data_IF_310973940540
#
_entry.id   IF_310973940540
#
_cell.length_a   1.000
_cell.length_b   1.000
_cell.length_c   1.000
_cell.angle_alpha   90.00
_cell.angle_beta   90.00
_cell.angle_gamma   90.00
#
_symmetry.space_group_name_H-M   'P 1'
#
loop_
_entity.id
_entity.type
_entity.pdbx_description
1 polymer ?
#
# COMPACT_ATOMS: atom_id res chain seq x y z
N UNK A 1 -25.52 21.89 21.61
CA UNK A 1 -26.33 21.12 20.11
C UNK A 1 -27.41 19.94 20.92
N UNK A 2 -28.39 20.36 20.07
CA UNK A 2 -29.40 19.06 20.05
C UNK A 2 -28.73 17.53 20.17
N UNK A 3 -29.28 16.63 20.79
CA UNK A 3 -28.31 15.43 20.83
C UNK A 3 -28.55 14.62 19.49
N UNK A 4 -29.38 14.99 18.79
CA UNK A 4 -29.34 14.33 17.20
C UNK A 4 -28.37 14.94 16.37
N UNK A 5 -28.12 16.15 16.49
CA UNK A 5 -27.25 17.20 15.75
C UNK A 5 -26.17 16.47 16.11
N UNK A 6 -25.74 16.64 17.33
CA UNK A 6 -24.06 15.60 17.51
C UNK A 6 -24.16 14.70 17.17
N UNK A 7 -24.83 13.61 16.97
CA UNK A 7 -24.81 12.50 16.96
C UNK A 7 -24.55 12.37 15.05
N UNK A 8 -25.30 13.29 14.14
CA UNK A 8 -25.11 13.34 13.18
C UNK A 8 -23.86 13.90 12.25
N UNK A 9 -23.30 14.88 13.30
CA UNK A 9 -21.99 15.05 13.36
C UNK A 9 -20.80 14.15 13.22
N UNK A 10 -21.17 13.02 14.40
CA UNK A 10 -19.85 12.20 14.95
C UNK A 10 -20.31 10.82 13.77
N UNK A 11 -21.17 10.56 13.21
CA UNK A 11 -21.55 9.24 12.73
C UNK A 11 -20.99 9.47 10.94
N UNK A 12 -20.94 10.26 10.45
CA UNK A 12 -20.44 10.35 9.08
C UNK A 12 -18.85 11.04 9.01
N UNK A 13 -18.52 10.48 10.05
CA UNK A 13 -16.99 11.38 9.97
C UNK A 13 -16.31 10.22 9.78
N UNK A 14 -15.64 10.47 8.36
CA UNK A 14 -14.42 9.85 8.02
C UNK A 14 -12.76 10.30 7.89
N UNK A 15 -11.55 9.03 8.33
CA UNK A 15 -10.56 9.71 7.84
C UNK A 15 -10.58 10.88 6.22
N UNK A 16 -10.12 11.96 6.50
CA UNK A 16 -9.79 12.93 5.68
C UNK A 16 -8.10 12.28 4.65
N UNK A 17 -8.03 12.65 3.52
CA UNK A 17 -6.78 12.95 2.90
C UNK A 17 -5.46 13.14 3.75
N UNK A 18 -4.87 12.54 4.15
CA UNK A 18 -3.96 13.68 4.43
C UNK A 18 -3.73 13.46 6.14
N UNK A 19 -4.79 12.95 6.30
CA UNK A 19 -5.10 12.97 7.65
C UNK A 19 -4.24 11.50 8.62
N UNK A 20 -3.01 11.74 9.62
CA UNK A 20 -3.05 10.65 9.91
C UNK A 20 -3.97 10.10 11.00
N UNK A 21 -3.82 8.54 11.78
CA UNK A 21 -4.94 7.95 12.44
C UNK A 21 -5.00 8.51 13.75
N UNK A 22 -3.91 9.36 14.51
CA UNK A 22 -4.23 10.41 15.77
C UNK A 22 -4.98 11.14 15.27
N UNK A 23 -4.64 12.17 14.53
CA UNK A 23 -5.53 13.45 14.31
C UNK A 23 -7.00 12.86 13.88
N UNK A 24 -7.45 11.77 13.24
CA UNK A 24 -8.61 11.37 13.06
C UNK A 24 -9.36 10.61 14.47
N UNK A 25 -8.60 10.10 15.52
CA UNK A 25 -9.04 9.57 16.55
C UNK A 25 -9.23 10.98 18.04
N UNK A 26 -8.32 11.86 17.62
CA UNK A 26 -8.82 13.26 18.38
C UNK A 26 -10.02 14.07 17.51
N UNK A 27 -10.21 13.74 17.06
CA UNK A 27 -11.48 14.53 16.22
C UNK A 27 -12.56 13.66 16.39
N UNK A 28 -12.35 12.56 16.21
CA UNK A 28 -13.65 11.56 16.62
C UNK A 28 -13.73 11.61 18.19
N UNK A 29 -12.77 11.81 19.25
CA UNK A 29 -13.59 11.91 20.66
C UNK A 29 -13.90 13.78 20.72
N UNK A 30 -13.23 14.56 20.30
CA UNK A 30 -13.84 15.68 20.34
C UNK A 30 -15.55 15.83 19.60
N UNK A 31 -15.89 15.12 18.34
CA UNK A 31 -17.05 15.19 18.29
C UNK A 31 -18.32 13.97 19.13
N UNK A 32 -17.38 13.25 19.67
CA UNK A 32 -18.36 12.24 20.87
C UNK A 32 -18.66 12.56 22.13
N UNK A 33 -17.80 13.60 22.48
CA UNK A 33 -18.30 14.84 23.70
C UNK A 33 -19.82 15.26 24.05
N UNK A 34 -20.21 15.62 23.09
CA UNK A 34 -21.85 16.22 22.97
C UNK A 34 -23.10 15.08 22.43
N UNK A 35 -22.28 13.75 22.57
CA UNK A 35 -22.97 13.05 21.90
C UNK A 35 -23.83 11.74 23.25
N UNK A 36 -23.89 12.38 23.97
CA UNK A 36 -24.26 11.29 25.13
C UNK A 36 -24.28 9.96 24.95
N UNK A 37 -23.34 9.15 24.58
CA UNK A 37 -22.99 7.75 24.68
C UNK A 37 -23.19 6.92 25.42
N UNK A 38 -23.85 5.87 25.67
CA UNK A 38 -23.74 5.05 26.67
C UNK A 38 -22.45 4.33 26.78
N UNK A 39 -21.76 3.71 26.01
CA UNK A 39 -20.63 3.69 25.57
C UNK A 39 -19.50 4.39 24.53
N UNK A 40 -18.90 5.08 25.10
CA UNK A 40 -18.07 6.35 24.28
C UNK A 40 -17.08 5.79 23.30
N UNK A 41 -16.27 4.77 24.54
CA UNK A 41 -15.50 4.21 23.36
C UNK A 41 -15.70 2.97 22.44
N UNK A 42 -16.43 2.23 22.61
CA UNK A 42 -17.25 1.31 21.79
C UNK A 42 -17.60 2.13 20.39
N UNK A 43 -18.20 3.56 20.62
CA UNK A 43 -18.87 4.31 19.46
C UNK A 43 -17.64 4.96 18.89
N UNK A 44 -16.70 5.16 19.26
CA UNK A 44 -15.33 5.50 18.69
C UNK A 44 -14.65 4.58 17.74
N UNK A 45 -14.06 3.53 19.02
CA UNK A 45 -13.69 2.41 18.17
C UNK A 45 -14.34 1.83 16.81
N UNK A 46 -15.91 1.56 16.59
CA UNK A 46 -16.27 1.57 15.94
C UNK A 46 -16.40 2.51 14.33
N UNK A 47 -16.69 3.88 14.85
CA UNK A 47 -16.47 5.11 13.77
C UNK A 47 -14.85 4.77 13.55
N UNK A 48 -14.11 5.02 14.15
CA UNK A 48 -12.49 4.90 13.80
C UNK A 48 -12.36 3.65 12.82
N UNK A 49 -12.43 2.35 13.19
CA UNK A 49 -12.43 1.22 12.20
C UNK A 49 -13.33 1.50 10.62
N UNK A 50 -14.59 1.51 10.84
CA UNK A 50 -15.49 2.24 9.56
C UNK A 50 -15.01 3.51 8.45
N UNK A 51 -14.39 4.11 9.53
CA UNK A 51 -14.32 5.76 9.17
C UNK A 51 -12.33 5.39 8.47
N UNK A 52 -11.51 4.58 9.01
CA UNK A 52 -10.06 4.31 7.99
C UNK A 52 -10.22 4.16 6.73
N UNK A 53 -9.58 5.27 5.98
CA UNK A 53 -9.38 5.48 4.74
C UNK A 53 -8.38 3.97 3.95
N UNK A 54 -7.29 3.58 4.74
CA UNK A 54 -6.76 2.30 4.03
C UNK A 54 -7.84 1.46 4.61
N UNK A 55 -8.83 0.99 3.18
CA UNK A 55 -9.30 -0.35 3.32
C UNK A 55 -8.39 -1.10 3.46
N UNK A 56 -7.23 -1.40 3.43
CA UNK A 56 -6.15 -3.29 3.46
C UNK A 56 -6.92 -3.22 5.38
N UNK A 57 -6.26 -2.33 5.83
CA UNK A 57 -6.33 -2.19 7.35
C UNK A 57 -7.74 -2.64 7.74
N UNK A 58 -8.60 -1.64 7.54
CA UNK A 58 -10.00 -1.67 7.83
C UNK A 58 -10.41 -3.48 7.17
N UNK A 59 -10.00 -3.77 6.38
CA UNK A 59 -10.61 -5.28 6.05
C UNK A 59 -10.12 -5.82 7.07
N UNK A 60 -8.72 -5.86 7.22
CA UNK A 60 -8.23 -6.93 8.61
C UNK A 60 -8.81 -6.95 9.72
N UNK A 61 -8.89 -5.79 10.11
CA UNK A 61 -9.65 -5.23 11.50
C UNK A 61 -11.53 -6.28 11.22
N UNK A 62 -12.15 -5.78 10.56
CA UNK A 62 -13.27 -6.31 10.64
C UNK A 62 -13.04 -8.03 9.93
N UNK A 63 -12.22 -8.48 9.91
CA UNK A 63 -11.92 -10.01 9.74
C UNK A 63 -11.83 -10.57 11.26
N UNK A 64 -11.63 -10.03 12.09
CA UNK A 64 -10.98 -10.49 13.35
C UNK A 64 -11.95 -11.43 13.92
N UNK A 65 -11.57 -12.64 14.65
CA UNK A 65 -12.44 -12.79 15.40
C UNK A 65 -12.84 -12.52 16.80
N UNK A 66 -12.18 -12.04 17.57
CA UNK A 66 -12.22 -11.23 18.50
C UNK A 66 -12.26 -9.21 18.11
N UNK A 67 -13.06 -9.13 18.83
CA UNK A 67 -13.45 -7.47 18.59
C UNK A 67 -12.45 -6.87 19.31
N UNK A 68 -11.92 -6.11 18.41
CA UNK A 68 -10.60 -4.93 19.02
C UNK A 68 -10.86 -3.97 19.91
N UNK A 69 -9.97 -3.59 20.98
CA UNK A 69 -10.63 -2.89 21.79
C UNK A 69 -10.04 -1.67 21.05
N UNK A 70 -10.04 -0.25 20.96
CA UNK A 70 -9.40 1.09 20.58
C UNK A 70 -8.27 1.27 20.56
N UNK A 71 -7.28 1.05 21.51
CA UNK A 71 -6.15 0.77 21.42
C UNK A 71 -5.62 0.16 20.17
N UNK A 72 -5.76 -1.45 20.23
CA UNK A 72 -5.57 -2.09 19.57
C UNK A 72 -5.52 -2.16 18.10
N UNK A 73 -6.88 -0.59 17.69
CA UNK A 73 -7.29 -0.45 16.39
C UNK A 73 -6.55 0.34 16.24
N UNK A 74 -6.26 1.03 17.42
CA UNK A 74 -5.43 2.64 16.46
C UNK A 74 -3.85 1.76 16.60
N UNK A 75 -3.57 0.78 16.97
CA UNK A 75 -1.79 0.46 17.34
C UNK A 75 -1.76 -0.71 15.36
N UNK A 76 -3.22 -0.70 15.22
CA UNK A 76 -2.63 -1.19 13.85
C UNK A 76 -2.87 -0.47 12.29
N UNK A 77 -3.66 0.79 12.88
CA UNK A 77 -3.67 2.02 11.78
C UNK A 77 -1.97 2.61 11.71
N UNK A 78 -1.30 3.00 13.10
CA UNK A 78 -0.16 3.37 13.05
C UNK A 78 1.11 2.48 12.68
N UNK A 79 0.85 1.16 13.24
CA UNK A 79 1.89 0.11 12.22
C UNK A 79 1.73 0.23 10.95
N UNK A 80 0.82 0.43 10.27
CA UNK A 80 0.41 0.69 8.75
C UNK A 80 1.04 1.97 7.78
N UNK A 81 0.56 3.06 8.55
CA UNK A 81 1.06 4.26 8.68
C UNK A 81 2.59 4.56 8.45
N UNK A 82 3.19 3.49 9.55
CA UNK A 82 4.60 4.08 9.39
C UNK A 82 4.92 2.81 8.53
N UNK A 83 4.51 1.70 8.18
CA UNK A 83 5.27 0.60 6.66
C UNK A 83 4.31 1.83 5.66
N UNK A 84 3.90 2.05 5.33
CA UNK A 84 3.90 2.88 4.11
C UNK A 84 4.34 3.97 3.63
N UNK A 85 4.94 5.00 5.52
CA UNK A 85 5.78 6.02 4.96
C UNK A 85 7.50 5.53 5.08
N UNK A 86 7.63 4.22 4.90
CA UNK A 86 9.03 3.79 5.28
C UNK A 86 9.32 3.01 3.57
N UNK A 87 7.94 2.67 3.34
CA UNK A 87 8.38 1.74 2.12
C UNK A 87 8.46 2.86 0.41
N UNK A 88 7.71 3.94 0.66
CA UNK A 88 7.75 5.22 0.13
C UNK A 88 9.17 5.62 0.37
N UNK A 89 10.38 5.89 1.57
CA UNK A 89 10.93 6.33 1.46
C UNK A 89 12.38 5.29 0.72
N UNK A 90 12.34 4.00 0.66
CA UNK A 90 12.81 2.99 0.17
C UNK A 90 12.84 3.00 -1.46
N UNK A 91 11.74 3.14 -1.92
CA UNK A 91 11.66 3.19 -3.43
C UNK A 91 11.59 4.84 -3.61
N UNK A 92 11.75 5.39 -2.96
CA UNK A 92 12.50 6.83 -3.57
C UNK A 92 14.54 7.21 -3.68
N UNK A 93 14.67 6.58 -2.54
CA UNK A 93 16.33 6.23 -2.24
C UNK A 93 17.16 5.63 -3.49
N UNK A 94 16.31 5.10 -4.21
CA UNK A 94 16.87 4.30 -5.40
C UNK A 94 17.31 4.72 -6.88
N UNK A 95 17.36 5.86 -6.66
CA UNK A 95 18.49 6.96 -7.93
C UNK A 95 19.64 7.47 -7.66
N UNK A 96 20.18 7.19 -7.03
CA UNK A 96 21.54 7.73 -6.63
C UNK A 96 22.81 6.91 -7.89
N UNK A 97 23.22 7.92 -9.10
CA UNK A 97 24.40 7.96 -10.16
C UNK A 97 24.77 6.84 -10.00
N UNK A 98 24.57 5.96 -11.52
CA UNK A 98 25.81 5.27 -12.16
C UNK A 98 26.90 6.66 -12.44
N UNK A 99 27.88 6.37 -12.86
CA UNK A 99 28.52 7.26 -13.40
C UNK A 99 29.80 6.08 -14.01
N UNK A 100 29.87 6.60 -15.21
CA UNK A 100 31.04 5.54 -15.99
C UNK A 100 32.29 5.87 -15.62
N UNK A 101 33.54 5.37 -15.63
CA UNK A 101 35.07 5.51 -15.91
C UNK A 101 35.41 3.65 -16.56
N UNK A 102 35.85 4.11 -17.78
CA UNK A 102 36.57 3.15 -19.26
C UNK A 102 37.65 2.35 -18.14
N UNK A 103 37.94 1.09 -19.06
CA UNK A 103 38.70 0.83 -19.87
C UNK A 103 39.98 -0.40 -19.48
N UNK A 104 39.37 -1.36 -18.90
CA UNK A 104 40.58 -1.92 -20.44
C UNK A 104 40.98 -3.47 -20.39
N UNK A 105 40.75 -4.03 -21.99
CA UNK A 105 41.26 -5.57 -22.16
C UNK A 105 42.54 -6.01 -21.79
N UNK A 106 42.79 -7.35 -21.27
CA UNK A 106 43.06 -8.13 -22.25
C UNK A 106 42.92 -9.20 -22.18
N UNK A 107 42.63 -10.01 -23.95
CA UNK A 107 43.08 -10.72 -24.15
C UNK A 107 43.48 -12.01 -24.03
N UNK A 108 43.23 -13.25 -23.45
CA UNK A 108 44.29 -14.43 -23.62
C UNK A 108 43.00 -15.77 -23.76
N UNK A 109 42.81 -16.25 -25.02
CA UNK A 109 42.19 -17.64 -25.26
C UNK A 109 42.66 -18.99 -24.56
N UNK A 110 41.94 -19.48 -23.78
CA UNK A 110 42.06 -21.12 -24.63
C UNK A 110 40.69 -22.21 -24.51
N UNK A 111 40.87 -23.09 -24.59
CA UNK A 111 39.33 -24.35 -24.65
C UNK A 111 39.29 -25.36 -23.54
N UNK A 112 38.36 -25.78 -23.36
CA UNK A 112 38.09 -27.10 -22.97
C UNK A 112 38.42 -27.68 -21.25
N UNK A 113 37.19 -28.41 -21.06
CA UNK A 113 37.34 -30.25 -20.49
C UNK A 113 36.79 -29.81 -19.44
N UNK A 114 35.80 -30.41 -18.49
CA UNK A 114 34.90 -31.50 -18.15
C UNK A 114 35.26 -31.48 -16.86
N UNK A 115 33.87 -31.24 -15.93
CA UNK A 115 33.26 -32.73 -15.28
C UNK A 115 34.16 -32.97 -14.03
N UNK A 116 33.41 -32.85 -12.88
CA UNK A 116 32.07 -33.61 -12.71
C UNK A 116 32.21 -33.65 -11.20
N UNK A 117 30.58 -33.50 -10.45
CA UNK A 117 30.52 -34.28 -9.24
C UNK A 117 30.50 -33.14 -7.42
N UNK A 118 30.01 -33.97 -6.49
CA UNK A 118 28.78 -33.26 -6.72
C UNK A 118 28.78 -32.98 -4.43
N UNK A 119 28.10 -32.05 -4.02
CA UNK A 119 26.85 -32.16 -3.03
C UNK A 119 26.47 -31.47 -2.32
N UNK A 120 24.80 -30.95 -2.71
CA UNK A 120 24.02 -31.10 -1.75
C UNK A 120 23.41 -30.20 -1.03
N UNK A 121 22.03 -29.46 -0.68
CA UNK A 121 20.58 -30.58 -0.99
C UNK A 121 19.90 -29.22 -0.82
N UNK A 122 19.35 -29.08 -2.02
CA UNK A 122 16.82 -28.90 -2.19
C UNK A 122 16.34 -27.80 -1.50
N UNK A 123 16.07 -27.05 -2.28
CA UNK A 123 14.57 -26.48 -2.52
C UNK A 123 14.42 -26.22 -3.84
N UNK A 124 14.22 -27.24 -4.92
CA UNK A 124 13.24 -26.35 -6.07
C UNK A 124 11.52 -26.51 -5.94
N UNK A 125 10.87 -25.79 -6.45
CA UNK A 125 10.56 -25.48 -7.58
C UNK A 125 9.25 -24.08 -7.89
N UNK A 126 9.53 -22.81 -8.21
CA UNK A 126 8.62 -22.62 -8.98
C UNK A 126 8.48 -21.53 -9.90
N UNK A 127 9.95 -21.74 -10.85
CA UNK A 127 9.98 -20.89 -12.05
C UNK A 127 9.29 -21.10 -12.82
N UNK A 128 7.95 -20.28 -12.92
CA UNK A 128 6.75 -20.15 -13.87
C UNK A 128 6.88 -19.21 -14.62
N UNK A 129 7.64 -19.49 -16.09
CA UNK A 129 7.28 -18.89 -17.16
C UNK A 129 6.76 -17.31 -17.19
N UNK A 130 7.81 -16.24 -17.18
CA UNK A 130 7.39 -14.83 -17.97
C UNK A 130 6.42 -14.86 -19.22
N UNK A 131 5.59 -15.36 -19.24
CA UNK A 131 4.38 -15.03 -20.50
C UNK A 131 4.45 -13.33 -20.15
N UNK A 132 4.38 -12.77 -21.33
CA UNK A 132 4.19 -11.83 -21.51
C UNK A 132 3.39 -10.90 -20.50
N UNK A 133 3.08 -10.30 -19.56
CA UNK A 133 2.13 -9.85 -19.11
C UNK A 133 1.89 -8.31 -19.63
N UNK A 134 0.52 -8.87 -19.70
CA UNK A 134 0.05 -7.45 -20.65
C UNK A 134 0.26 -6.09 -19.79
N UNK A 135 0.65 -4.78 -20.18
CA UNK A 135 0.23 -3.55 -19.29
C UNK A 135 -0.58 -3.40 -19.01
N UNK A 136 -0.96 -3.78 -17.54
CA UNK A 136 -2.43 -2.97 -17.17
C UNK A 136 -2.59 -1.82 -16.65
N UNK A 137 -1.88 -0.94 -17.92
CA UNK A 137 -2.25 0.34 -18.07
C UNK A 137 -2.80 0.46 -19.64
N UNK A 138 -2.39 -0.04 -19.93
CA UNK A 138 -2.71 0.00 -22.16
C UNK A 138 -3.30 -1.10 -22.62
N UNK A 139 -2.91 -2.34 -22.26
CA UNK A 139 -3.14 -3.76 -22.97
C UNK A 139 -2.00 -4.39 -23.53
N UNK A 140 -0.68 -3.27 -23.68
CA UNK A 140 0.37 -3.57 -24.60
C UNK A 140 1.33 -4.37 -24.06
N UNK A 141 2.15 -5.38 -24.86
CA UNK A 141 3.28 -6.62 -24.76
C UNK A 141 4.28 -5.63 -23.83
N UNK A 142 4.65 -5.04 -22.76
CA UNK A 142 5.04 -4.49 -22.11
C UNK A 142 5.83 -4.61 -20.39
N UNK A 143 6.83 -4.20 -19.98
CA UNK A 143 6.57 -4.06 -18.69
C UNK A 143 5.83 -2.74 -18.30
N UNK A 144 4.88 -2.53 -17.36
CA UNK A 144 4.12 -0.96 -16.88
C UNK A 144 5.11 -0.03 -16.66
N UNK A 145 6.60 0.05 -15.88
CA UNK A 145 7.54 1.13 -16.14
C UNK A 145 8.07 1.12 -17.79
N UNK A 146 8.07 0.60 -18.25
CA UNK A 146 8.52 1.34 -19.86
C UNK A 146 6.45 1.68 -20.82
N UNK A 147 5.79 1.56 -20.24
CA UNK A 147 4.47 1.95 -20.49
C UNK A 147 4.55 3.68 -21.23
N UNK A 148 4.36 3.81 -21.95
CA UNK A 148 4.42 5.11 -22.78
C UNK A 148 3.31 5.99 -22.28
N UNK A 149 2.09 4.88 -21.56
CA UNK A 149 0.95 5.62 -21.17
C UNK A 149 1.09 5.25 -19.47
N UNK A 150 2.06 5.74 -18.92
CA UNK A 150 2.65 5.53 -17.75
C UNK A 150 1.84 6.68 -16.67
N UNK A 151 2.29 8.15 -17.79
CA UNK A 151 1.49 9.29 -17.03
C UNK A 151 -0.17 9.78 -17.74
N UNK A 152 -0.67 8.90 -18.54
CA UNK A 152 -1.81 9.52 -19.51
C UNK A 152 -2.73 9.27 -18.11
N UNK A 153 -3.73 10.15 -18.45
CA UNK A 153 -5.02 10.41 -18.03
C UNK A 153 -6.03 9.89 -18.36
N UNK A 154 -6.77 9.14 -17.95
CA UNK A 154 -7.74 7.96 -18.80
C UNK A 154 -8.88 9.04 -19.24
N UNK A 155 -8.96 9.36 -20.56
CA UNK A 155 -10.59 9.70 -20.81
C UNK A 155 -11.91 9.62 -19.95
N UNK A 156 -11.94 7.97 -19.83
CA UNK A 156 -13.24 7.55 -18.98
C UNK A 156 -13.55 7.67 -17.79
N UNK A 157 -12.25 7.36 -16.46
CA UNK A 157 -12.36 8.07 -15.24
C UNK A 157 -11.65 8.63 -14.90
N UNK A 158 -10.88 9.68 -15.85
CA UNK A 158 -9.70 10.76 -15.30
C UNK A 158 -8.96 10.57 -14.50
N UNK A 159 -8.41 8.89 -14.43
CA UNK A 159 -7.37 8.51 -13.16
C UNK A 159 -5.97 8.49 -13.77
N UNK A 160 -4.84 8.96 -13.56
CA UNK A 160 -4.00 8.89 -13.98
C UNK A 160 -3.12 7.48 -14.64
N UNK A 161 -2.87 7.11 -15.16
CA UNK A 161 -1.39 6.43 -15.06
C UNK A 161 -2.41 4.56 -16.14
N UNK A 162 -3.32 5.10 -16.57
CA UNK A 162 -3.81 4.09 -18.10
C UNK A 162 -4.77 4.96 -19.09
N UNK A 163 -4.86 4.30 -20.19
CA UNK A 163 -6.15 5.01 -21.17
C UNK A 163 -7.19 3.85 -21.32
N UNK A 164 -8.40 4.44 -21.76
CA UNK A 164 -9.46 3.15 -21.71
C UNK A 164 -9.23 3.00 -23.25
N UNK A 165 -9.68 1.52 -23.47
CA UNK A 165 -9.48 0.78 -24.24
C UNK A 165 -10.80 1.43 -25.58
N UNK A 166 -10.66 1.77 -26.31
CA UNK A 166 -11.39 2.46 -27.91
C UNK A 166 -12.08 0.99 -28.51
#
# INVERSE_FOLDING_TARGET
PALLASRFEFYPRNQHDGEDSKTFLAELRKLSIPCQFNDTEDMIRDRLVLGLRDATIQKKLLAREKTPNLEEVMNAARAAESSNTSSAKIRGAGRVHATEASGQEPETSEESGNEEDAHQIRASHNQRQATYRECSGCGGKHLRSKCRFQDAVCRRCERRGHIAEV
#
